data_IF_558728616584
#
_entry.id   IF_558728616584
#
_cell.length_a   1.000
_cell.length_b   1.000
_cell.length_c   1.000
_cell.angle_alpha   90.00
_cell.angle_beta   90.00
_cell.angle_gamma   90.00
#
_symmetry.space_group_name_H-M   'P 1'
#
loop_
_entity.id
_entity.type
_entity.pdbx_description
1 polymer ?
#
# COMPACT_ATOMS: atom_id res chain seq x y z
N UNK A 1 24.10 -37.48 9.86
CA UNK A 1 22.55 -36.63 9.85
C UNK A 1 22.09 -35.77 11.02
N UNK A 2 22.24 -34.39 10.69
CA UNK A 2 22.13 -33.02 11.37
C UNK A 2 21.05 -32.96 12.25
N UNK A 3 21.99 -32.90 13.71
CA UNK A 3 20.78 -32.63 14.43
C UNK A 3 19.28 -33.16 14.63
N UNK A 4 18.92 -34.38 15.60
CA UNK A 4 17.95 -34.49 15.24
C UNK A 4 17.59 -34.12 17.08
N UNK A 5 16.85 -33.20 18.00
CA UNK A 5 16.19 -33.20 18.95
C UNK A 5 14.78 -33.60 19.09
N UNK A 6 14.93 -34.74 20.01
CA UNK A 6 13.73 -35.48 20.14
C UNK A 6 12.88 -35.16 21.09
N UNK A 7 11.70 -34.07 21.04
CA UNK A 7 10.71 -33.39 21.81
C UNK A 7 9.54 -34.56 21.68
N UNK A 8 9.16 -35.18 22.36
CA UNK A 8 8.27 -35.90 23.52
C UNK A 8 6.93 -35.09 23.98
N UNK A 9 5.96 -35.07 22.72
CA UNK A 9 4.60 -34.22 23.55
C UNK A 9 3.91 -35.51 24.26
N UNK A 10 2.87 -35.29 24.94
CA UNK A 10 1.87 -35.71 25.53
C UNK A 10 0.73 -36.28 24.55
N UNK A 11 -0.05 -37.09 24.81
CA UNK A 11 -1.05 -37.60 23.71
C UNK A 11 -2.01 -36.47 23.30
N UNK A 12 -2.19 -36.72 22.01
CA UNK A 12 -2.93 -35.36 21.41
C UNK A 12 -2.16 -34.05 21.29
N UNK A 13 -1.16 -33.49 21.68
CA UNK A 13 -0.47 -32.68 21.32
C UNK A 13 0.20 -32.56 19.93
N UNK A 14 0.81 -31.85 19.18
CA UNK A 14 1.40 -31.67 17.92
C UNK A 14 2.06 -30.50 18.09
N UNK A 15 3.76 -31.04 17.59
CA UNK A 15 4.83 -29.63 17.49
C UNK A 15 4.16 -28.63 16.46
N UNK A 16 4.08 -27.64 15.98
CA UNK A 16 3.96 -26.28 15.37
C UNK A 16 5.65 -25.88 15.06
N UNK A 17 5.60 -25.97 13.84
CA UNK A 17 6.88 -24.87 12.80
C UNK A 17 6.45 -24.27 11.93
N UNK A 18 6.41 -22.60 12.58
CA UNK A 18 6.07 -21.13 11.93
C UNK A 18 7.12 -21.02 10.72
N UNK A 19 6.50 -20.48 9.19
CA UNK A 19 7.72 -20.50 8.39
C UNK A 19 7.17 -18.88 7.70
N UNK A 20 7.55 -17.56 7.90
CA UNK A 20 7.31 -16.46 7.64
C UNK A 20 7.70 -16.11 6.79
N UNK A 21 7.26 -15.63 5.29
CA UNK A 21 7.83 -15.19 4.33
C UNK A 21 8.21 -16.29 3.36
N UNK A 22 7.08 -17.23 3.53
CA UNK A 22 7.36 -18.92 2.52
C UNK A 22 7.56 -19.15 1.15
N UNK A 23 7.20 -17.68 0.78
CA UNK A 23 7.04 -17.47 -0.84
C UNK A 23 8.48 -16.51 -0.89
N UNK A 24 9.56 -16.64 -0.09
CA UNK A 24 10.80 -16.53 -0.64
C UNK A 24 11.22 -17.33 -0.41
N UNK A 25 11.18 -18.93 0.02
CA UNK A 25 11.58 -19.67 -0.51
C UNK A 25 12.00 -19.91 -1.93
N UNK A 26 12.94 -20.91 -2.26
CA UNK A 26 13.51 -21.74 -3.59
C UNK A 26 12.43 -22.56 -3.60
N UNK A 27 11.81 -23.22 -4.97
CA UNK A 27 11.30 -24.38 -5.20
C UNK A 27 12.05 -25.49 -4.52
N UNK A 28 13.12 -25.71 -4.89
CA UNK A 28 13.59 -26.69 -4.22
C UNK A 28 13.41 -26.89 -2.65
N UNK A 29 13.96 -26.09 -2.35
CA UNK A 29 13.80 -26.08 -0.58
C UNK A 29 12.24 -26.40 -0.37
N UNK A 30 11.47 -25.65 -1.25
CA UNK A 30 10.15 -26.36 -0.67
C UNK A 30 9.50 -27.66 -1.47
N UNK A 31 9.88 -27.98 -2.75
CA UNK A 31 9.54 -29.89 -2.67
C UNK A 31 10.51 -30.51 -1.04
N UNK A 32 11.86 -30.27 -1.06
CA UNK A 32 12.03 -30.94 0.07
C UNK A 32 10.95 -30.81 1.77
N UNK A 33 10.67 -29.46 1.74
CA UNK A 33 9.43 -29.08 2.72
C UNK A 33 8.38 -30.22 2.45
N UNK A 34 7.87 -30.01 1.64
CA UNK A 34 6.52 -31.07 1.18
C UNK A 34 6.76 -32.24 1.79
N UNK A 35 8.12 -33.03 1.03
CA UNK A 35 8.37 -34.34 1.55
C UNK A 35 8.26 -34.39 3.48
N UNK A 36 8.75 -33.60 4.14
CA UNK A 36 8.83 -33.30 5.54
C UNK A 36 7.67 -33.44 5.96
N UNK A 37 6.96 -32.60 5.75
CA UNK A 37 5.39 -32.21 5.87
C UNK A 37 4.38 -33.35 5.90
N UNK A 38 4.63 -34.41 4.91
CA UNK A 38 4.14 -35.18 4.56
C UNK A 38 4.31 -36.80 5.83
N UNK A 39 5.78 -37.06 6.05
CA UNK A 39 6.31 -37.54 6.59
C UNK A 39 6.01 -37.20 8.06
N UNK A 40 6.16 -36.25 8.71
CA UNK A 40 5.77 -35.82 9.98
C UNK A 40 4.54 -35.07 10.44
N UNK A 41 3.54 -35.52 9.42
CA UNK A 41 1.88 -34.90 9.39
C UNK A 41 1.21 -35.50 10.87
N UNK A 42 1.92 -36.32 11.52
CA UNK A 42 1.09 -37.48 12.64
C UNK A 42 1.58 -36.53 14.38
N UNK A 43 2.95 -36.02 14.16
CA UNK A 43 3.52 -35.56 15.26
C UNK A 43 3.73 -33.30 14.87
N UNK A 44 3.24 -33.23 13.59
CA UNK A 44 3.84 -31.90 13.61
C UNK A 44 2.75 -31.15 12.32
N UNK A 45 2.43 -30.10 12.79
CA UNK A 45 1.83 -29.20 11.95
C UNK A 45 2.70 -27.98 11.57
N UNK A 46 2.15 -27.58 10.44
CA UNK A 46 3.12 -26.38 10.12
C UNK A 46 1.99 -25.10 9.31
N UNK A 47 2.84 -23.93 10.12
CA UNK A 47 1.97 -22.90 9.45
C UNK A 47 2.84 -22.20 8.69
N UNK A 48 2.39 -21.63 7.34
CA UNK A 48 3.24 -20.90 6.60
C UNK A 48 2.46 -19.58 6.30
N UNK A 49 3.01 -18.57 6.22
CA UNK A 49 2.57 -16.89 6.43
C UNK A 49 3.13 -16.47 4.94
N UNK A 50 2.91 -16.20 4.10
CA UNK A 50 3.11 -15.45 2.67
C UNK A 50 2.19 -14.58 1.97
N UNK A 51 3.32 -13.48 1.16
CA UNK A 51 2.26 -12.39 0.50
C UNK A 51 1.74 -12.86 -0.61
N UNK A 52 2.89 -13.32 -1.55
CA UNK A 52 2.36 -14.13 -2.80
C UNK A 52 2.12 -15.51 -2.51
N UNK A 53 0.53 -15.76 -2.89
CA UNK A 53 0.66 -17.39 -2.72
C UNK A 53 0.71 -18.01 -3.79
N UNK A 54 1.15 -17.80 -4.93
CA UNK A 54 1.23 -18.34 -6.88
C UNK A 54 2.67 -18.69 -6.26
N UNK A 55 3.59 -17.58 -5.93
CA UNK A 55 4.69 -18.38 -5.41
C UNK A 55 4.79 -19.78 -4.44
N UNK A 56 3.93 -20.14 -3.74
CA UNK A 56 4.25 -21.62 -2.90
C UNK A 56 3.49 -22.61 -4.18
N UNK A 57 4.75 -23.56 -4.36
CA UNK A 57 4.27 -24.76 -4.94
C UNK A 57 2.98 -25.59 -4.64
N UNK A 58 1.96 -25.41 -5.72
CA UNK A 58 0.80 -26.07 -5.56
C UNK A 58 0.76 -27.66 -4.56
N UNK A 59 1.93 -28.38 -4.68
CA UNK A 59 1.78 -29.83 -3.97
C UNK A 59 1.94 -29.06 -2.06
N UNK A 60 2.34 -28.30 -1.80
CA UNK A 60 2.28 -27.84 -0.45
C UNK A 60 0.66 -26.95 0.26
N UNK A 61 0.53 -26.40 -0.92
CA UNK A 61 -1.04 -25.51 -0.80
C UNK A 61 -2.00 -26.59 -0.48
N UNK A 62 -2.15 -27.87 -1.78
CA UNK A 62 -3.23 -28.91 -1.32
C UNK A 62 -2.88 -29.54 0.15
N UNK A 63 -1.98 -29.15 0.46
CA UNK A 63 -1.55 -29.78 2.26
C UNK A 63 -2.16 -28.97 3.48
N UNK A 64 -2.23 -27.71 2.89
CA UNK A 64 -2.66 -26.77 4.17
C UNK A 64 -4.14 -26.02 3.29
N UNK A 65 -4.55 -25.37 4.65
CA UNK A 65 -5.86 -24.82 4.49
C UNK A 65 -5.42 -23.40 4.08
N UNK A 66 -5.80 -22.83 3.10
CA UNK A 66 -5.51 -21.69 2.72
C UNK A 66 -6.65 -20.25 3.37
N UNK A 67 -5.97 -20.02 4.15
CA UNK A 67 -6.61 -18.51 4.90
C UNK A 67 -6.35 -17.38 4.48
N UNK A 68 -6.94 -16.67 3.26
CA UNK A 68 -6.85 -15.80 2.75
C UNK A 68 -6.88 -14.35 3.82
N UNK A 69 -5.91 -13.22 3.93
CA UNK A 69 -6.40 -11.98 4.78
C UNK A 69 -6.66 -11.11 3.68
N UNK A 70 -7.47 -10.33 3.75
CA UNK A 70 -7.71 -9.36 2.70
C UNK A 70 -6.99 -8.25 3.62
N UNK A 71 -6.96 -6.46 3.02
CA UNK A 71 -6.57 -5.31 3.77
C UNK A 71 -7.71 -5.20 4.73
N UNK A 72 -7.72 -3.94 5.95
CA UNK A 72 -8.15 -3.69 6.82
C UNK A 72 -9.40 -2.83 6.01
N UNK A 73 -10.20 -2.68 6.55
CA UNK A 73 -11.19 -1.55 6.02
C UNK A 73 -10.94 -0.46 7.06
N UNK A 74 -11.33 1.16 6.14
CA UNK A 74 -10.75 1.84 7.26
C UNK A 74 -11.13 2.18 8.76
N UNK A 75 -12.71 1.64 8.57
CA UNK A 75 -13.05 1.63 10.03
C UNK A 75 -12.84 0.53 10.84
N UNK A 76 -12.50 -0.36 10.22
CA UNK A 76 -11.45 -1.23 11.27
C UNK A 76 -9.87 -0.96 12.11
N UNK A 77 -9.60 0.06 10.95
CA UNK A 77 -8.09 0.69 10.93
C UNK A 77 -7.94 1.56 12.06
N UNK A 78 -9.74 2.51 12.43
CA UNK A 78 -9.80 3.59 13.21
C UNK A 78 -10.41 2.94 14.55
N UNK A 79 -10.68 2.07 14.30
CA UNK A 79 -11.35 1.66 15.64
C UNK A 79 -10.74 1.20 16.70
N UNK A 80 -9.16 0.39 16.18
CA UNK A 80 -7.75 -0.02 17.09
C UNK A 80 -7.26 1.22 16.69
N UNK A 81 -7.33 1.87 16.40
CA UNK A 81 -6.07 3.32 16.41
C UNK A 81 -6.83 4.20 17.73
N UNK A 82 -8.02 4.30 17.54
CA UNK A 82 -8.58 5.31 18.63
C UNK A 82 -8.31 4.00 20.44
N UNK A 83 -8.55 2.67 20.34
CA UNK A 83 -8.27 2.01 21.39
C UNK A 83 -7.02 2.71 21.65
N UNK A 84 -6.19 2.67 20.86
CA UNK A 84 -4.34 2.96 21.49
C UNK A 84 -4.32 4.27 21.81
N UNK A 85 -5.23 4.79 21.23
CA UNK A 85 -4.80 6.54 21.52
C UNK A 85 -5.62 7.30 22.65
N UNK A 86 -6.52 6.10 23.13
CA UNK A 86 -6.96 6.23 24.54
C UNK A 86 -6.09 5.51 25.81
N UNK A 87 -5.72 4.33 25.05
CA UNK A 87 -4.52 3.65 25.94
C UNK A 87 -3.61 4.47 26.56
N UNK A 88 -2.87 5.17 25.45
CA UNK A 88 -1.92 5.36 25.43
C UNK A 88 -1.96 7.35 25.69
N UNK A 89 -3.00 7.43 25.58
CA UNK A 89 -3.85 9.13 26.31
C UNK A 89 -2.77 10.00 25.46
N UNK A 90 -3.13 9.81 24.18
CA UNK A 90 -2.53 10.85 22.97
C UNK A 90 -3.36 11.68 22.55
N UNK A 91 -2.60 13.22 22.71
CA UNK A 91 -3.34 14.30 22.20
C UNK A 91 -3.10 14.12 20.81
N UNK A 92 -4.48 13.90 20.19
CA UNK A 92 -4.89 13.90 18.72
C UNK A 92 -5.87 14.74 18.14
N UNK A 93 -5.94 14.67 17.08
CA UNK A 93 -7.14 15.05 15.79
C UNK A 93 -7.79 14.53 15.44
N UNK A 94 -9.07 14.34 14.81
CA UNK A 94 -9.68 13.91 14.26
C UNK A 94 -8.77 13.81 12.50
N UNK A 95 -8.80 15.21 12.06
CA UNK A 95 -7.86 15.00 10.54
C UNK A 95 -6.79 14.25 10.67
N UNK A 96 -6.26 14.63 11.98
CA UNK A 96 -5.09 13.08 12.03
C UNK A 96 -4.67 12.20 12.01
N UNK A 97 -5.87 11.57 12.75
CA UNK A 97 -6.24 10.19 12.42
C UNK A 97 -6.77 9.75 10.99
N UNK A 98 -7.53 10.62 10.47
CA UNK A 98 -7.74 10.53 8.87
C UNK A 98 -6.48 10.30 8.20
N UNK A 99 -5.67 11.59 8.25
CA UNK A 99 -4.27 11.13 7.61
C UNK A 99 -3.78 9.99 7.92
N UNK A 100 -3.64 9.43 8.94
CA UNK A 100 -2.78 8.24 9.51
C UNK A 100 -3.89 6.99 8.68
N UNK A 101 -5.01 7.07 8.31
CA UNK A 101 -5.95 5.88 7.42
C UNK A 101 -5.32 6.18 6.33
N UNK A 102 -5.52 7.39 5.82
CA UNK A 102 -4.92 7.79 4.33
C UNK A 102 -3.74 7.03 3.95
N UNK A 103 -2.67 7.52 4.35
CA UNK A 103 -1.41 6.65 4.86
C UNK A 103 -1.06 4.94 4.81
N UNK A 104 -1.92 4.73 5.73
CA UNK A 104 -1.76 3.20 5.66
C UNK A 104 -2.15 2.95 4.37
N UNK A 105 -3.14 2.92 3.86
CA UNK A 105 -4.22 1.74 3.06
C UNK A 105 -4.51 0.82 3.24
N UNK A 106 -4.39 0.01 4.33
CA UNK A 106 -5.24 -0.75 5.10
C UNK A 106 -4.20 -1.53 5.66
N UNK A 107 -3.10 -1.13 6.23
CA UNK A 107 -1.83 -1.63 6.60
C UNK A 107 -2.01 -1.46 8.09
N UNK A 108 -2.56 -2.11 8.75
CA UNK A 108 -2.48 -1.97 10.65
C UNK A 108 -0.85 -1.53 10.90
N UNK A 109 0.19 -2.21 10.79
CA UNK A 109 1.41 -2.05 10.87
C UNK A 109 1.76 -0.27 10.57
N UNK A 110 1.79 -0.77 9.07
CA UNK A 110 2.44 1.34 8.59
C UNK A 110 1.19 1.80 9.54
N UNK A 111 -0.06 1.64 10.15
CA UNK A 111 -0.75 2.77 10.59
C UNK A 111 -0.53 3.23 11.79
N UNK A 112 0.13 2.02 12.47
CA UNK A 112 0.60 2.38 13.85
C UNK A 112 1.90 2.98 13.75
N UNK A 113 2.72 2.70 13.62
CA UNK A 113 4.66 3.15 12.76
C UNK A 113 4.04 4.73 12.59
N UNK A 114 3.15 4.99 11.96
CA UNK A 114 2.95 6.73 11.58
C UNK A 114 2.45 6.95 12.41
N UNK A 115 1.40 6.96 13.25
CA UNK A 115 0.70 7.59 14.52
C UNK A 115 1.83 7.20 15.22
N UNK A 116 2.93 6.49 16.09
CA UNK A 116 4.09 6.84 16.91
C UNK A 116 5.22 7.40 16.43
N UNK A 117 5.35 7.66 15.27
CA UNK A 117 6.16 8.73 14.98
C UNK A 117 5.97 9.73 14.75
N UNK A 118 4.84 10.41 14.38
CA UNK A 118 4.34 11.45 14.58
C UNK A 118 4.17 12.03 15.40
N UNK A 119 3.37 11.29 16.92
CA UNK A 119 3.78 11.52 18.29
C UNK A 119 5.43 11.86 18.86
N UNK A 120 6.09 11.24 18.62
CA UNK A 120 7.55 11.19 19.04
C UNK A 120 7.87 11.88 18.32
N UNK A 121 7.77 12.13 17.08
CA UNK A 121 8.44 13.56 16.64
C UNK A 121 7.37 15.07 16.91
N UNK A 122 6.50 14.98 17.07
CA UNK A 122 5.88 16.61 17.18
C UNK A 122 4.74 16.77 18.37
N UNK A 123 4.75 15.03 19.08
CA UNK A 123 3.61 15.00 20.50
C UNK A 123 2.13 15.39 20.28
N UNK A 124 1.98 16.47 19.00
CA UNK A 124 0.38 16.43 18.44
C UNK A 124 0.33 15.77 17.43
N UNK A 125 -0.71 14.87 17.37
CA UNK A 125 -1.53 14.29 16.01
C UNK A 125 -2.00 15.55 15.53
N UNK A 126 -1.60 16.00 14.06
CA UNK A 126 -2.32 16.59 13.21
C UNK A 126 -2.20 16.10 11.97
N UNK A 127 -3.01 16.64 11.12
CA UNK A 127 -2.88 16.06 9.36
C UNK A 127 -1.47 16.65 9.04
N UNK A 128 -1.08 17.77 9.07
CA UNK A 128 0.25 18.62 8.57
C UNK A 128 1.29 17.77 9.19
N UNK A 129 1.37 17.62 10.32
CA UNK A 129 2.23 16.46 11.35
C UNK A 129 2.46 15.11 10.73
N UNK A 130 1.24 14.35 10.30
CA UNK A 130 1.29 12.88 9.54
C UNK A 130 1.92 12.66 8.08
N UNK A 131 1.38 14.17 7.52
CA UNK A 131 1.78 13.95 6.25
C UNK A 131 3.53 14.45 5.94
N UNK A 132 3.83 15.50 6.93
CA UNK A 132 5.37 15.39 7.38
C UNK A 132 6.28 14.42 7.20
N UNK A 133 5.94 13.73 8.12
CA UNK A 133 6.36 12.87 8.92
C UNK A 133 6.30 11.27 7.70
N UNK A 134 5.43 11.02 7.43
CA UNK A 134 5.16 9.84 6.04
C UNK A 134 5.86 10.55 4.52
N UNK A 135 6.15 12.20 4.55
CA UNK A 135 6.72 12.78 3.33
C UNK A 135 5.75 12.19 1.94
N UNK A 136 4.46 12.32 2.35
CA UNK A 136 3.47 12.25 0.93
C UNK A 136 3.50 13.51 0.83
N UNK A 137 2.82 13.77 -0.73
CA UNK A 137 2.04 15.35 -0.67
C UNK A 137 0.86 15.07 -0.28
N UNK A 138 0.06 16.34 0.06
CA UNK A 138 -0.81 17.21 0.67
C UNK A 138 -2.03 16.62 -0.40
N UNK A 139 -3.35 15.68 0.21
CA UNK A 139 -3.86 14.79 -1.06
C UNK A 139 -4.82 16.34 -1.76
N UNK A 140 -5.19 17.40 -0.67
CA UNK A 140 -5.63 19.05 -1.42
C UNK A 140 -5.19 19.31 -2.07
N UNK A 141 -3.71 19.49 -2.80
CA UNK A 141 -2.60 19.61 -3.32
C UNK A 141 -2.91 19.06 -5.07
N UNK A 142 -3.05 17.88 -4.76
CA UNK A 142 -3.10 17.19 -5.80
C UNK A 142 -4.67 17.12 -6.60
N UNK A 143 -5.60 17.74 -5.30
CA UNK A 143 -7.24 17.93 -6.17
C UNK A 143 -7.31 18.47 -6.36
N UNK A 144 -6.52 19.76 -6.11
CA UNK A 144 -6.48 21.06 -6.82
C UNK A 144 -5.73 21.05 -8.37
N UNK A 145 -4.88 20.40 -8.27
CA UNK A 145 -3.74 20.13 -9.44
C UNK A 145 -5.39 19.06 -10.86
N UNK A 146 -5.68 18.08 -10.09
CA UNK A 146 -6.93 17.61 -11.06
C UNK A 146 -7.90 18.12 -11.42
N UNK A 147 -8.48 18.85 -10.81
CA UNK A 147 -9.60 20.10 -11.10
C UNK A 147 -8.99 21.05 -11.89
N UNK A 148 -7.82 21.47 -11.68
CA UNK A 148 -7.31 22.33 -13.02
C UNK A 148 -6.80 21.63 -14.30
N UNK A 149 -6.31 20.33 -14.20
CA UNK A 149 -6.69 18.99 -15.49
C UNK A 149 -8.20 19.30 -16.12
N UNK A 150 -8.99 19.27 -15.14
CA UNK A 150 -10.64 18.89 -15.63
C UNK A 150 -10.98 20.28 -16.55
N UNK A 151 -10.62 21.63 -16.06
CA UNK A 151 -10.64 22.67 -16.14
C UNK A 151 -9.89 23.14 -18.11
N UNK A 152 -9.04 21.81 -18.30
CA UNK A 152 -8.25 21.86 -18.97
C UNK A 152 -6.79 22.88 -19.25
N UNK A 153 -6.87 23.86 -17.46
CA UNK A 153 -5.86 24.74 -17.31
C UNK A 153 -4.33 24.08 -17.04
N UNK A 154 -3.35 23.41 -18.32
CA UNK A 154 -2.50 23.02 -18.09
C UNK A 154 -1.27 24.18 -17.05
N UNK A 155 -1.36 24.93 -17.04
CA UNK A 155 -0.30 26.04 -16.60
C UNK A 155 -0.36 26.05 -15.01
N UNK A 156 -1.73 26.11 -14.39
CA UNK A 156 -1.58 25.83 -13.14
C UNK A 156 -1.71 24.58 -12.51
N UNK A 157 -1.76 23.56 -13.50
CA UNK A 157 -1.62 21.84 -12.98
C UNK A 157 -0.18 21.84 -12.46
N UNK A 158 0.63 22.43 -13.78
CA UNK A 158 2.04 22.28 -14.07
C UNK A 158 2.81 22.74 -12.53
N UNK A 159 2.76 24.13 -12.11
CA UNK A 159 2.71 24.62 -10.79
C UNK A 159 2.86 24.15 -10.07
N UNK A 160 1.50 23.29 -9.99
CA UNK A 160 1.35 22.45 -8.20
C UNK A 160 2.54 21.03 -8.67
N UNK A 161 2.90 20.57 -9.81
CA UNK A 161 3.54 19.52 -9.61
C UNK A 161 5.16 19.90 -9.76
N UNK A 162 5.62 21.24 -10.20
CA UNK A 162 6.18 21.74 -9.91
C UNK A 162 6.55 22.26 -8.66
N UNK A 163 5.90 22.80 -7.67
CA UNK A 163 6.15 22.85 -6.45
C UNK A 163 6.27 21.67 -5.90
N UNK A 164 5.40 20.59 -6.07
CA UNK A 164 5.35 19.58 -5.37
C UNK A 164 7.23 18.89 -5.72
N UNK A 165 7.32 19.14 -7.30
CA UNK A 165 8.60 18.65 -7.43
C UNK A 165 10.06 19.25 -6.44
N UNK A 166 9.86 20.76 -6.16
CA UNK A 166 10.78 21.81 -5.43
C UNK A 166 11.03 21.17 -4.03
N UNK A 167 9.77 20.63 -3.52
CA UNK A 167 9.84 20.62 -1.94
C UNK A 167 10.46 18.76 -1.93
N UNK A 168 11.22 18.32 -3.14
CA UNK A 168 12.17 16.77 -3.26
C UNK A 168 10.81 15.58 -3.11
N UNK A 169 9.35 15.66 -3.18
CA UNK A 169 9.15 14.31 -3.82
C UNK A 169 9.09 13.26 -4.61
N UNK A 170 9.21 12.19 -4.66
CA UNK A 170 9.75 11.53 -5.40
C UNK A 170 8.88 11.54 -6.13
N UNK A 171 8.97 11.00 -8.05
CA UNK A 171 8.09 11.07 -9.00
C UNK A 171 6.97 9.54 -8.31
N UNK A 172 7.18 8.57 -7.92
CA UNK A 172 6.18 7.60 -7.91
C UNK A 172 5.45 7.82 -6.70
N UNK A 173 5.34 8.66 -5.65
CA UNK A 173 5.23 8.89 -4.74
C UNK A 173 4.05 10.25 -4.83
N UNK A 174 4.37 10.70 -5.99
CA UNK A 174 3.28 12.11 -6.53
C UNK A 174 2.43 11.01 -7.52
N UNK A 175 2.22 10.08 -8.40
CA UNK A 175 1.92 9.51 -9.14
C UNK A 175 0.94 8.80 -8.12
N UNK A 176 1.49 8.31 -7.12
CA UNK A 176 0.84 7.45 -6.08
C UNK A 176 -0.44 7.82 -5.76
N UNK A 177 -0.18 9.15 -5.71
CA UNK A 177 -1.02 9.89 -4.66
C UNK A 177 -2.23 10.48 -6.10
N UNK A 178 -1.78 11.09 -7.16
CA UNK A 178 -2.73 11.44 -7.88
C UNK A 178 -3.82 10.40 -8.35
N UNK A 179 -3.15 8.83 -8.66
CA UNK A 179 -4.18 8.06 -8.86
C UNK A 179 -4.94 7.31 -7.52
N UNK A 180 -4.37 8.11 -6.09
CA UNK A 180 -5.37 7.66 -5.34
C UNK A 180 -6.61 8.53 -5.40
N UNK A 181 -6.29 9.72 -5.13
CA UNK A 181 -6.90 11.04 -5.31
C UNK A 181 -7.84 10.76 -6.35
N UNK A 182 -7.34 10.07 -7.99
CA UNK A 182 -8.52 10.51 -8.76
C UNK A 182 -9.48 9.61 -8.81
N UNK A 183 -9.09 8.28 -8.27
CA UNK A 183 -10.18 7.43 -8.19
C UNK A 183 -11.41 7.69 -6.82
N UNK A 184 -11.29 8.69 -6.02
CA UNK A 184 -12.23 9.23 -4.78
C UNK A 184 -12.66 10.40 -5.71
N UNK A 185 -12.31 11.16 -6.42
CA UNK A 185 -12.83 12.69 -7.34
C UNK A 185 -13.86 12.28 -7.97
N UNK A 186 -14.94 13.35 -7.61
CA UNK A 186 -16.22 13.44 -8.19
C UNK A 186 -16.10 14.02 -9.44
N UNK A 187 -15.97 12.83 -11.10
CA UNK A 187 -15.77 13.24 -12.07
C UNK A 187 -17.18 12.53 -13.08
N UNK A 188 -17.13 12.76 -14.45
CA UNK A 188 -17.93 11.92 -14.84
C UNK A 188 -17.29 10.37 -15.19
N UNK A 189 -17.79 9.29 -15.26
CA UNK A 189 -17.15 8.09 -15.19
C UNK A 189 -16.60 7.83 -16.34
N UNK A 190 -16.88 8.25 -17.50
CA UNK A 190 -15.50 8.08 -18.87
C UNK A 190 -14.61 8.90 -18.62
N UNK A 191 -14.62 10.10 -18.24
CA UNK A 191 -13.28 10.72 -17.83
C UNK A 191 -12.57 9.94 -16.92
N UNK A 192 -13.50 9.53 -15.89
CA UNK A 192 -12.26 8.96 -14.24
C UNK A 192 -11.34 7.73 -15.16
N UNK A 193 -12.22 7.17 -16.19
CA UNK A 193 -11.29 5.93 -16.62
C UNK A 193 -10.77 6.41 -17.87
N UNK A 194 -10.48 7.41 -18.17
CA UNK A 194 -9.32 7.58 -19.56
C UNK A 194 -8.52 8.66 -18.63
N UNK A 195 -8.72 9.43 -17.33
CA UNK A 195 -7.80 10.07 -16.46
C UNK A 195 -6.73 8.57 -15.76
N UNK A 196 -7.37 7.42 -15.34
CA UNK A 196 -6.92 6.59 -14.63
C UNK A 196 -5.78 5.33 -15.91
N UNK A 197 -6.47 5.46 -16.76
CA UNK A 197 -5.52 4.89 -18.12
C UNK A 197 -4.51 5.96 -18.21
N UNK A 198 -4.54 6.99 -18.78
CA UNK A 198 -3.03 7.63 -18.62
C UNK A 198 -2.17 7.47 -17.39
N UNK A 199 -2.86 8.21 -16.75
CA UNK A 199 -2.16 7.94 -14.74
C UNK A 199 -1.49 6.51 -14.75
N UNK A 200 -1.81 5.30 -15.04
CA UNK A 200 -1.84 3.94 -15.00
C UNK A 200 -0.46 3.84 -16.27
N UNK A 201 -0.75 4.60 -17.59
CA UNK A 201 0.50 4.44 -18.34
C UNK A 201 1.70 5.21 -18.11
N UNK A 202 1.42 6.21 -17.47
CA UNK A 202 2.86 7.12 -16.92
C UNK A 202 3.15 6.45 -16.13
N UNK A 203 2.62 5.95 -14.72
CA UNK A 203 2.83 5.10 -13.68
C UNK A 203 4.24 4.06 -14.56
N UNK A 204 3.33 3.30 -15.46
CA UNK A 204 4.40 2.09 -15.84
C UNK A 204 5.99 2.51 -16.49
N UNK A 205 5.55 3.96 -17.42
CA UNK A 205 7.01 4.26 -17.29
C UNK A 205 8.06 4.89 -16.65
N UNK A 206 7.08 5.18 -15.20
CA UNK A 206 8.46 5.42 -14.67
C UNK A 206 9.07 4.26 -13.77
N UNK A 207 8.25 3.49 -13.27
CA UNK A 207 8.48 2.07 -13.00
C UNK A 207 9.65 1.68 -13.94
N UNK A 208 10.09 1.92 -15.30
CA UNK A 208 10.77 1.00 -16.25
C UNK A 208 12.30 2.64 -16.05
N UNK A 209 11.93 3.19 -15.11
CA UNK A 209 12.83 4.24 -15.10
C UNK A 209 13.35 5.15 -15.62
N UNK A 210 12.21 5.52 -16.40
CA UNK A 210 11.48 7.22 -17.04
C UNK A 210 10.98 7.50 -16.05
N UNK A 211 11.68 8.34 -14.52
CA UNK A 211 11.07 9.23 -14.08
C UNK A 211 11.47 10.94 -13.76
N UNK A 212 11.32 11.12 -14.88
CA UNK A 212 11.73 13.07 -15.36
C UNK A 212 10.20 13.71 -15.04
N UNK A 213 10.99 14.85 -14.52
CA UNK A 213 9.70 16.23 -14.83
C UNK A 213 9.03 16.37 -15.87
N UNK A 214 9.49 15.62 -16.91
CA UNK A 214 9.01 15.80 -18.49
C UNK A 214 7.87 14.83 -18.40
N UNK A 215 8.14 13.47 -17.81
CA UNK A 215 6.86 12.53 -17.95
C UNK A 215 5.94 13.11 -17.07
N UNK A 216 5.63 13.89 -15.99
CA UNK A 216 4.86 14.30 -15.60
C UNK A 216 4.17 15.49 -16.02
N UNK A 217 4.92 16.52 -16.60
CA UNK A 217 4.44 17.28 -17.60
C UNK A 217 3.74 16.49 -18.76
N UNK A 218 4.26 15.97 -19.59
CA UNK A 218 3.40 15.10 -20.30
C UNK A 218 2.19 14.34 -20.18
N UNK A 219 2.14 13.94 -18.66
CA UNK A 219 0.84 13.19 -17.60
C UNK A 219 -0.04 14.40 -17.99
N UNK A 220 0.10 15.35 -17.29
CA UNK A 220 -0.69 16.57 -17.35
C UNK A 220 -1.26 17.14 -18.59
N UNK A 221 -0.80 17.14 -19.38
CA UNK A 221 -0.84 17.72 -21.05
C UNK A 221 -1.79 16.50 -21.45
N UNK A 222 -1.49 15.53 -21.34
CA UNK A 222 -2.63 14.37 -21.66
C UNK A 222 -3.70 14.43 -21.13
N UNK A 223 -3.73 14.31 -20.04
CA UNK A 223 -4.96 14.50 -18.73
C UNK A 223 -5.95 16.00 -19.56
N UNK A 224 -5.44 16.78 -19.63
CA UNK A 224 -5.84 18.29 -19.76
C UNK A 224 -6.54 18.15 -21.15
N UNK A 225 -5.41 16.79 -22.24
CA UNK A 225 -6.03 16.90 -23.71
C UNK A 225 -7.68 16.07 -23.99
N UNK A 226 -7.71 15.11 -22.70
CA UNK A 226 -8.94 13.95 -22.82
C UNK A 226 -10.39 15.43 -22.11
N UNK A 227 -10.13 15.88 -21.67
CA UNK A 227 -11.13 16.88 -21.22
C UNK A 227 -12.06 18.13 -21.95
N UNK A 228 -11.13 18.39 -23.47
CA UNK A 228 -11.69 18.81 -24.47
C UNK A 228 -12.22 17.68 -24.79
N UNK A 229 -14.05 18.32 -25.25
CA UNK A 229 -14.79 17.54 -26.43
C UNK A 229 -13.86 16.90 -27.09
N UNK A 230 -14.42 15.73 -28.03
CA UNK A 230 -13.59 14.88 -28.91
C UNK A 230 -14.01 15.57 -30.30
N UNK A 231 -13.25 16.23 -30.88
CA UNK A 231 -13.39 16.88 -31.89
C UNK A 231 -14.52 16.18 -32.78
N UNK A 232 -15.67 16.57 -33.13
CA UNK A 232 -16.70 16.00 -34.14
C UNK A 232 -16.06 15.89 -35.24
N UNK A 233 -16.13 14.77 -35.80
CA UNK A 233 -15.47 14.30 -37.03
C UNK A 233 -14.13 13.87 -37.10
#
# INVERSE_FOLDING_TARGET
>A
MFAQQKVTLPKGRHKIIILDEADSMTDGAQQALRRIMEIYSKTTRFALACNASDRIIEPIQSRCAVLRYAKLTDGQVLARLQDIVHQEALSVSDDGLEAVIFTAQGDMRQALNNLQSTHSGFGFINSENVFKVCDEPHPLLVKGMLGHCVAGDIDEAYRVVEALWALGYSPDDIIGNIFRVCKTLPMAEYLKLEFIKEIGYTHMRMSEGVNSLLQMAGLLARLCSKTAPPAAS
#
